data_IF_008801996204
#
_entry.id   IF_008801996204
#
_cell.length_a   1.000
_cell.length_b   1.000
_cell.length_c   1.000
_cell.angle_alpha   90.00
_cell.angle_beta   90.00
_cell.angle_gamma   90.00
#
_symmetry.space_group_name_H-M   'P 1'
#
loop_
_entity.id
_entity.type
_entity.pdbx_description
1 polymer ?
#
# COMPACT_ATOMS: atom_id res chain seq x y z
N UNK A 1 -1.75 24.00 -1.51
CA UNK A 1 -1.61 22.28 -2.03
C UNK A 1 -2.02 22.68 -3.47
N UNK A 2 -1.29 21.59 -4.57
CA UNK A 2 -1.25 21.81 -5.76
C UNK A 2 -2.66 20.88 -6.17
N UNK A 3 -3.12 21.28 -7.51
CA UNK A 3 -3.94 21.00 -7.71
C UNK A 3 -4.69 19.79 -8.02
N UNK A 4 -3.52 19.30 -8.93
CA UNK A 4 -3.71 18.03 -9.09
C UNK A 4 -3.37 16.78 -8.23
N UNK A 5 -2.97 17.03 -7.41
CA UNK A 5 -2.90 16.50 -5.87
C UNK A 5 -3.75 16.37 -5.38
N UNK A 6 -4.69 17.09 -5.19
CA UNK A 6 -5.91 17.34 -4.73
C UNK A 6 -6.92 16.99 -5.48
N UNK A 7 -6.95 16.98 -7.14
CA UNK A 7 -7.55 15.59 -7.83
C UNK A 7 -7.29 14.07 -7.57
N UNK A 8 -5.62 13.83 -7.41
CA UNK A 8 -5.87 12.44 -7.36
C UNK A 8 -5.93 12.18 -5.63
N UNK A 9 -6.32 12.81 -4.87
CA UNK A 9 -6.76 12.71 -3.69
C UNK A 9 -8.20 12.32 -3.69
N UNK A 10 -9.09 13.69 -4.59
CA UNK A 10 -10.18 13.14 -4.96
C UNK A 10 -10.46 11.54 -5.11
N UNK A 11 -10.16 10.99 -6.18
CA UNK A 11 -10.41 9.98 -6.34
C UNK A 11 -9.81 8.98 -5.71
N UNK A 12 -8.79 9.11 -5.24
CA UNK A 12 -8.77 8.06 -4.05
C UNK A 12 -9.86 7.85 -3.17
N UNK A 13 -10.60 9.07 -2.62
CA UNK A 13 -11.36 8.91 -1.39
C UNK A 13 -12.32 8.62 -2.10
N UNK A 14 -13.35 8.51 -3.99
CA UNK A 14 -13.70 8.13 -4.33
C UNK A 14 -13.86 6.33 -4.59
N UNK A 15 -12.64 5.98 -3.87
CA UNK A 15 -13.20 4.19 -4.27
C UNK A 15 -11.78 4.22 -5.44
N UNK A 16 -10.76 4.81 -6.05
CA UNK A 16 -10.34 4.55 -6.95
C UNK A 16 -9.16 3.87 -6.57
N UNK A 17 -8.17 2.82 -7.54
CA UNK A 17 -6.86 2.34 -7.52
C UNK A 17 -5.74 3.81 -7.49
N UNK A 18 -5.05 3.35 -6.65
CA UNK A 18 -3.60 4.28 -7.05
C UNK A 18 -3.37 4.35 -8.63
N UNK A 19 -3.07 3.37 -9.36
CA UNK A 19 -2.78 3.52 -10.30
C UNK A 19 -3.79 3.96 -11.33
N UNK A 20 -4.79 4.23 -11.34
CA UNK A 20 -6.30 4.38 -11.76
C UNK A 20 -6.28 6.34 -11.19
N UNK A 21 -6.28 5.95 -10.36
CA UNK A 21 -6.29 7.75 -9.78
C UNK A 21 -5.03 8.21 -10.76
N UNK A 22 -3.88 7.73 -10.51
CA UNK A 22 -2.40 8.30 -10.95
C UNK A 22 -2.99 8.71 -12.69
N UNK A 23 -2.57 7.72 -13.41
CA UNK A 23 -3.25 7.72 -14.89
C UNK A 23 -3.91 8.67 -15.00
N UNK A 24 -5.34 8.91 -14.81
CA UNK A 24 -6.35 10.05 -14.95
C UNK A 24 -5.73 11.19 -15.13
N UNK A 25 -5.00 11.64 -13.13
CA UNK A 25 -4.18 13.01 -13.43
C UNK A 25 -3.67 13.17 -14.55
N UNK A 26 -1.99 12.19 -14.39
CA UNK A 26 -1.10 12.80 -15.17
C UNK A 26 -1.79 12.70 -16.80
N UNK A 27 -2.69 12.01 -17.26
CA UNK A 27 -3.10 12.51 -18.33
C UNK A 27 -3.85 14.02 -18.35
N UNK A 28 -4.63 14.53 -17.28
CA UNK A 28 -4.80 15.42 -17.17
C UNK A 28 -3.78 16.73 -17.05
N UNK A 29 -2.92 16.83 -16.22
CA UNK A 29 -1.38 17.17 -16.51
C UNK A 29 -0.85 16.98 -17.74
N UNK A 30 -0.71 16.07 -18.26
CA UNK A 30 -0.33 16.43 -19.81
C UNK A 30 -1.26 17.16 -20.59
N UNK A 31 -2.08 17.67 -20.52
CA UNK A 31 -2.98 18.70 -21.25
C UNK A 31 -3.32 20.07 -20.77
N UNK A 32 -2.84 20.07 -19.00
CA UNK A 32 -3.50 21.08 -18.81
C UNK A 32 -2.17 22.29 -17.58
N UNK A 33 -0.91 21.32 -17.51
CA UNK A 33 0.51 21.67 -16.65
C UNK A 33 1.25 21.30 -17.06
N UNK A 34 2.38 21.35 -16.28
CA UNK A 34 3.97 21.35 -16.79
C UNK A 34 4.73 19.73 -16.20
N UNK A 35 5.80 19.56 -16.66
CA UNK A 35 6.70 18.67 -15.74
C UNK A 35 6.38 18.69 -14.34
N UNK A 36 6.38 20.04 -13.81
CA UNK A 36 6.66 19.79 -12.45
C UNK A 36 5.45 19.88 -11.62
N UNK A 37 4.37 19.84 -12.20
CA UNK A 37 3.12 19.19 -11.75
C UNK A 37 2.80 17.62 -11.61
N UNK A 38 3.40 17.02 -12.54
CA UNK A 38 3.78 15.58 -13.29
C UNK A 38 4.44 15.07 -11.73
N UNK A 39 5.58 15.66 -11.59
CA UNK A 39 6.51 15.61 -10.77
C UNK A 39 6.22 15.60 -9.05
N UNK A 40 5.38 16.47 -8.78
CA UNK A 40 4.53 16.74 -7.68
C UNK A 40 3.68 15.35 -7.33
N UNK A 41 2.69 15.15 -8.32
CA UNK A 41 1.69 14.15 -8.60
C UNK A 41 2.66 12.65 -8.59
N UNK A 42 3.54 12.44 -8.91
CA UNK A 42 4.39 11.17 -9.41
C UNK A 42 4.50 10.92 -7.62
N UNK A 43 5.67 11.87 -6.94
CA UNK A 43 6.15 11.58 -6.19
C UNK A 43 4.68 12.03 -4.66
N UNK A 44 3.92 12.51 -4.71
CA UNK A 44 2.63 12.18 -3.94
C UNK A 44 1.96 10.41 -3.82
N UNK A 45 2.03 10.13 -4.87
CA UNK A 45 1.51 9.06 -5.43
C UNK A 45 3.03 7.53 -4.87
N UNK A 46 3.89 7.61 -5.16
CA UNK A 46 5.20 7.41 -4.64
C UNK A 46 4.60 6.96 -3.05
N UNK A 47 4.77 8.00 -2.30
CA UNK A 47 4.33 8.09 -1.12
C UNK A 47 3.30 7.28 -0.38
N UNK A 48 2.15 7.52 -1.18
CA UNK A 48 0.83 6.94 -0.88
C UNK A 48 0.94 5.66 -0.65
N UNK A 49 1.61 4.88 -1.82
CA UNK A 49 1.90 3.50 -2.12
C UNK A 49 3.10 3.39 -1.28
N UNK A 50 3.79 3.92 -0.71
CA UNK A 50 5.37 3.11 0.33
C UNK A 50 4.42 2.97 1.49
N UNK A 51 3.31 3.84 1.91
CA UNK A 51 2.55 4.08 3.26
C UNK A 51 1.74 2.66 3.45
N UNK A 52 1.03 2.27 2.19
CA UNK A 52 0.13 1.09 2.31
C UNK A 52 1.10 -0.12 2.39
N UNK A 53 2.16 0.19 1.62
CA UNK A 53 3.31 -1.05 1.94
C UNK A 53 3.71 -0.90 2.94
N UNK A 54 4.02 -0.29 3.82
CA UNK A 54 3.92 -0.38 5.38
C UNK A 54 3.48 -0.45 5.97
N UNK A 55 1.95 -0.62 6.20
CA UNK A 55 0.68 -0.61 6.65
C UNK A 55 0.67 -2.31 6.55
N UNK A 56 0.71 -2.54 5.41
CA UNK A 56 0.58 -4.44 4.99
C UNK A 56 1.73 -5.03 5.86
N UNK A 57 3.20 -4.10 5.61
CA UNK A 57 4.14 -5.53 5.99
C UNK A 57 4.20 -5.23 7.56
N UNK A 58 3.65 -3.73 8.06
CA UNK A 58 4.22 -3.81 9.51
C UNK A 58 2.94 -3.74 10.64
N UNK A 59 1.84 -4.69 9.67
CA UNK A 59 0.77 -5.18 10.32
C UNK A 59 1.19 -6.67 10.40
N UNK A 60 1.91 -7.25 9.27
CA UNK A 60 2.15 -8.54 9.57
C UNK A 60 3.38 -8.78 11.07
N UNK A 61 4.07 -7.80 11.09
CA UNK A 61 4.91 -8.28 12.07
C UNK A 61 4.44 -8.30 13.27
N UNK A 62 3.30 -7.60 13.79
CA UNK A 62 2.95 -7.71 14.84
C UNK A 62 1.58 -8.61 15.47
N UNK A 63 1.23 -8.52 13.83
CA UNK A 63 0.31 -10.10 14.10
C UNK A 63 1.62 -11.30 14.55
N UNK A 64 2.57 -11.24 14.19
CA UNK A 64 3.75 -12.33 14.07
C UNK A 64 3.91 -12.82 15.68
N UNK A 65 4.16 -11.17 16.66
CA UNK A 65 4.13 -10.91 17.90
C UNK A 65 3.03 -11.77 19.11
N UNK A 66 2.33 -10.98 18.46
CA UNK A 66 0.96 -11.63 19.23
C UNK A 66 0.38 -13.31 19.10
N UNK A 67 0.87 -13.88 18.55
CA UNK A 67 0.67 -15.29 18.41
C UNK A 67 1.23 -16.42 19.02
N UNK A 68 2.76 -15.50 19.54
CA UNK A 68 4.13 -15.91 20.37
C UNK A 68 3.53 -16.10 21.61
N UNK A 69 2.39 -14.78 22.22
CA UNK A 69 2.54 -15.14 23.48
C UNK A 69 1.24 -15.26 24.16
N UNK A 70 0.44 -16.28 23.39
CA UNK A 70 -0.69 -17.31 24.14
C UNK A 70 -0.73 -18.56 23.78
N UNK A 71 0.57 -19.46 22.81
CA UNK A 71 0.13 -20.47 22.05
C UNK A 71 1.76 -21.47 22.43
N UNK A 72 1.50 -21.87 23.91
CA UNK A 72 2.80 -22.99 23.91
C UNK A 72 2.10 -24.40 22.54
N UNK A 73 3.36 -24.56 21.94
CA UNK A 73 2.99 -25.48 21.30
C UNK A 73 2.23 -26.71 21.65
N UNK A 74 1.28 -26.48 20.55
CA UNK A 74 0.44 -27.79 21.09
C UNK A 74 0.90 -29.31 19.74
N UNK A 75 1.15 -30.12 19.91
CA UNK A 75 1.98 -31.30 19.74
C UNK A 75 1.33 -31.64 18.79
N UNK A 76 0.36 -31.11 18.04
CA UNK A 76 -0.43 -31.48 16.97
C UNK A 76 0.36 -30.87 15.81
N UNK A 77 1.14 -29.98 15.37
CA UNK A 77 1.75 -29.90 14.27
C UNK A 77 3.65 -30.38 14.19
N UNK A 78 3.50 -31.50 15.32
CA UNK A 78 5.04 -32.03 15.87
C UNK A 78 5.23 -32.77 14.74
N UNK A 79 3.53 -33.29 14.42
CA UNK A 79 3.09 -35.25 13.65
C UNK A 79 3.18 -34.73 11.99
N UNK A 80 3.40 -33.55 11.77
CA UNK A 80 3.68 -33.45 10.26
C UNK A 80 4.82 -34.06 10.08
N UNK A 81 6.00 -33.76 10.33
CA UNK A 81 6.86 -33.50 10.35
C UNK A 81 7.88 -34.92 10.26
N UNK A 82 7.06 -35.95 11.35
CA UNK A 82 7.50 -37.08 11.13
C UNK A 82 7.06 -38.11 10.24
N UNK A 83 5.93 -37.90 9.78
CA UNK A 83 5.30 -38.53 8.50
C UNK A 83 6.14 -38.53 6.78
N UNK A 84 7.20 -37.52 6.76
CA UNK A 84 7.96 -37.44 5.67
C UNK A 84 9.37 -37.64 5.87
N UNK A 85 8.92 -39.28 6.77
CA UNK A 85 10.73 -39.53 7.14
C UNK A 85 10.44 -41.53 6.61
#
# INVERSE_FOLDING_TARGET
MNQFVEHYNKLRRDGYSDLRAFGMVAGRVAILGDFEDLQIVYDHHMNDFINECKQIFGQNENEKLNTNENGGLSDENYQIIKSLS
#
